data_IF_852273298452
#
_entry.id   IF_852273298452
#
_cell.length_a   1.000
_cell.length_b   1.000
_cell.length_c   1.000
_cell.angle_alpha   90.00
_cell.angle_beta   90.00
_cell.angle_gamma   90.00
#
_symmetry.space_group_name_H-M   'P 1'
#
loop_
_entity.id
_entity.type
_entity.pdbx_description
1 polymer ?
#
# COMPACT_ATOMS: atom_id res chain seq x y z
N UNK A 1 3.47 -39.50 -84.08
CA UNK A 1 4.03 -40.94 -84.00
C UNK A 1 4.35 -41.15 -81.98
N UNK A 2 3.96 -41.97 -81.44
CA UNK A 2 3.68 -42.53 -79.98
C UNK A 2 5.33 -43.02 -79.50
N UNK A 3 5.85 -42.42 -78.44
CA UNK A 3 5.90 -43.24 -77.53
C UNK A 3 6.45 -41.91 -76.44
N UNK A 4 5.80 -43.02 -75.37
CA UNK A 4 6.05 -44.18 -74.34
C UNK A 4 6.72 -43.04 -73.21
N UNK A 5 5.77 -42.75 -71.77
CA UNK A 5 6.29 -43.06 -70.62
C UNK A 5 7.80 -43.20 -70.22
N UNK A 6 7.82 -42.65 -68.85
CA UNK A 6 8.44 -43.84 -67.10
C UNK A 6 8.99 -42.64 -66.44
N UNK A 7 8.08 -41.95 -65.56
CA UNK A 7 8.41 -42.36 -63.98
C UNK A 7 9.80 -42.04 -63.67
N UNK A 8 10.05 -41.47 -62.85
CA UNK A 8 10.49 -41.64 -61.11
C UNK A 8 10.64 -40.30 -60.49
N UNK A 9 9.54 -40.18 -59.03
CA UNK A 9 10.20 -39.55 -58.18
C UNK A 9 11.64 -38.87 -57.62
N UNK A 10 11.68 -37.72 -57.54
CA UNK A 10 13.05 -37.12 -56.51
C UNK A 10 12.37 -36.51 -55.41
N UNK A 11 12.42 -37.79 -54.46
CA UNK A 11 12.70 -37.60 -53.04
C UNK A 11 13.21 -35.65 -53.03
N UNK A 12 12.48 -34.98 -51.66
CA UNK A 12 13.16 -33.82 -51.26
C UNK A 12 14.40 -34.17 -50.74
N UNK A 13 15.59 -33.77 -50.76
CA UNK A 13 16.57 -33.43 -49.52
C UNK A 13 16.95 -31.97 -50.19
N UNK A 14 16.04 -31.10 -49.00
CA UNK A 14 16.81 -29.94 -48.99
C UNK A 14 18.44 -29.99 -47.87
N UNK A 15 19.17 -30.01 -49.15
CA UNK A 15 20.60 -29.32 -48.24
C UNK A 15 20.71 -28.47 -48.17
N UNK A 16 20.57 -27.93 -46.61
CA UNK A 16 21.47 -26.74 -46.52
C UNK A 16 22.66 -26.54 -46.94
N UNK A 17 22.73 -25.74 -48.11
CA UNK A 17 23.65 -25.21 -48.17
C UNK A 17 25.20 -24.78 -46.96
N UNK A 18 26.04 -25.34 -47.19
CA UNK A 18 27.22 -25.33 -45.87
C UNK A 18 28.03 -24.57 -46.94
N UNK A 19 28.00 -23.55 -46.98
CA UNK A 19 28.93 -22.49 -47.48
C UNK A 19 30.40 -22.79 -46.22
N UNK A 20 31.13 -23.25 -47.05
CA UNK A 20 32.32 -23.63 -46.63
C UNK A 20 33.23 -22.41 -46.19
N UNK A 21 33.23 -22.01 -44.99
CA UNK A 21 33.52 -20.69 -44.75
C UNK A 21 34.96 -20.72 -44.10
N UNK A 22 36.00 -20.00 -45.32
CA UNK A 22 37.20 -20.26 -45.24
C UNK A 22 37.78 -18.83 -44.18
N UNK A 23 37.46 -19.31 -42.43
CA UNK A 23 38.12 -18.77 -41.84
C UNK A 23 39.55 -18.77 -41.00
N UNK A 24 40.29 -18.02 -40.30
CA UNK A 24 41.22 -18.49 -39.25
C UNK A 24 40.74 -18.77 -38.01
N UNK A 25 41.28 -19.64 -37.60
CA UNK A 25 40.50 -19.86 -36.24
C UNK A 25 41.14 -19.13 -34.75
N UNK A 26 41.14 -17.49 -35.26
CA UNK A 26 41.30 -16.98 -34.34
C UNK A 26 40.00 -16.90 -33.32
N UNK A 27 40.50 -16.58 -32.19
CA UNK A 27 39.25 -16.57 -30.88
C UNK A 27 38.80 -14.91 -30.48
N UNK A 28 38.61 -14.34 -31.01
CA UNK A 28 38.21 -13.01 -30.63
C UNK A 28 36.51 -12.32 -31.09
N UNK A 29 35.47 -13.37 -29.95
CA UNK A 29 34.59 -13.23 -29.96
C UNK A 29 33.06 -12.05 -30.47
N UNK A 30 32.12 -11.87 -31.05
CA UNK A 30 32.10 -10.71 -31.82
C UNK A 30 30.35 -11.14 -31.55
N UNK A 31 29.59 -10.10 -31.37
CA UNK A 31 28.24 -9.98 -30.75
C UNK A 31 27.57 -10.13 -32.54
N UNK A 32 26.92 -10.84 -33.07
CA UNK A 32 26.33 -10.15 -34.15
C UNK A 32 24.65 -9.68 -33.75
N UNK A 33 24.13 -9.28 -34.87
CA UNK A 33 22.61 -8.45 -34.59
C UNK A 33 21.73 -8.90 -34.64
N UNK A 34 22.18 -10.56 -34.52
CA UNK A 34 21.14 -11.52 -34.56
C UNK A 34 21.21 -11.63 -32.90
N UNK A 35 21.94 -10.88 -32.40
CA UNK A 35 21.93 -11.32 -31.02
C UNK A 35 22.67 -12.56 -30.21
N UNK A 36 23.37 -13.61 -31.60
CA UNK A 36 24.76 -14.49 -31.44
C UNK A 36 25.90 -14.48 -31.46
N UNK A 37 26.31 -14.92 -30.64
CA UNK A 37 27.91 -14.63 -30.20
C UNK A 37 28.55 -15.86 -31.57
N UNK A 38 29.43 -14.92 -32.41
CA UNK A 38 30.44 -15.74 -33.28
C UNK A 38 31.94 -15.27 -32.83
N UNK A 39 32.59 -16.74 -33.15
CA UNK A 39 33.96 -16.57 -32.58
C UNK A 39 34.93 -15.79 -32.93
N UNK A 40 34.57 -14.97 -33.87
CA UNK A 40 35.13 -14.37 -34.89
C UNK A 40 34.45 -13.38 -36.15
N UNK A 41 34.86 -12.54 -36.01
CA UNK A 41 33.80 -11.24 -37.31
C UNK A 41 33.85 -12.08 -38.43
N UNK A 42 34.99 -12.65 -38.71
CA UNK A 42 34.95 -14.22 -40.54
C UNK A 42 33.88 -15.06 -40.26
N UNK A 43 33.30 -15.35 -39.06
CA UNK A 43 32.46 -16.50 -39.00
C UNK A 43 30.82 -15.70 -38.68
N UNK A 44 30.97 -14.61 -38.26
CA UNK A 44 29.87 -13.86 -38.29
C UNK A 44 29.18 -13.61 -39.86
N UNK A 45 30.44 -12.45 -40.65
CA UNK A 45 30.12 -12.24 -41.90
C UNK A 45 29.75 -13.25 -42.76
N UNK A 46 30.18 -14.48 -42.49
CA UNK A 46 30.17 -15.53 -43.09
C UNK A 46 28.63 -16.41 -43.27
N UNK A 47 27.75 -15.72 -41.69
CA UNK A 47 26.84 -16.22 -41.49
C UNK A 47 25.67 -15.30 -41.96
N UNK A 48 26.15 -13.86 -42.99
CA UNK A 48 25.46 -12.88 -43.49
C UNK A 48 24.81 -12.19 -42.32
N UNK A 49 25.54 -11.98 -41.09
CA UNK A 49 24.97 -11.58 -40.07
C UNK A 49 26.05 -9.81 -39.65
N UNK A 50 25.48 -8.85 -39.35
CA UNK A 50 25.86 -7.54 -39.51
C UNK A 50 26.52 -7.73 -37.57
N UNK A 51 27.58 -6.66 -38.04
CA UNK A 51 28.50 -6.85 -36.92
C UNK A 51 27.61 -6.07 -35.56
N UNK A 52 27.03 -6.35 -34.36
CA UNK A 52 26.56 -5.26 -33.51
C UNK A 52 27.84 -4.79 -32.48
N UNK A 53 28.74 -5.22 -32.12
CA UNK A 53 29.26 -4.87 -31.18
C UNK A 53 30.94 -5.92 -30.69
N UNK A 54 31.94 -5.67 -30.81
CA UNK A 54 32.99 -6.96 -30.57
C UNK A 54 32.70 -7.28 -29.11
N UNK A 55 33.01 -9.08 -29.08
CA UNK A 55 33.05 -9.42 -27.65
C UNK A 55 31.70 -9.85 -27.74
N UNK A 56 31.51 -10.94 -26.84
CA UNK A 56 30.26 -12.25 -26.90
C UNK A 56 29.21 -11.33 -26.48
N UNK A 57 27.99 -12.22 -27.02
CA UNK A 57 26.75 -10.96 -26.74
C UNK A 57 26.62 -11.80 -25.26
N UNK A 58 26.48 -10.45 -24.24
CA UNK A 58 25.82 -10.39 -23.45
C UNK A 58 24.24 -11.47 -22.85
N UNK A 59 24.16 -12.00 -22.66
CA UNK A 59 23.02 -13.54 -22.26
C UNK A 59 22.02 -12.20 -21.73
N UNK A 60 21.49 -11.39 -21.76
CA UNK A 60 19.76 -10.84 -21.92
C UNK A 60 19.64 -10.42 -22.90
N UNK A 61 18.63 -11.28 -23.30
CA UNK A 61 17.15 -11.05 -25.17
C UNK A 61 17.89 -9.55 -25.72
N UNK A 62 18.67 -10.24 -26.73
CA UNK A 62 18.93 -9.56 -28.21
C UNK A 62 19.00 -7.71 -27.72
N UNK A 63 19.68 -7.48 -26.87
CA UNK A 63 19.94 -6.16 -26.62
C UNK A 63 21.44 -5.66 -26.67
N UNK A 64 21.34 -4.73 -28.36
CA UNK A 64 22.51 -3.99 -28.68
C UNK A 64 23.18 -2.66 -28.02
N UNK A 65 23.65 -2.44 -26.31
CA UNK A 65 23.44 -1.36 -26.38
C UNK A 65 25.16 -0.68 -25.69
N UNK A 66 25.29 0.37 -25.96
CA UNK A 66 26.86 0.45 -25.76
C UNK A 66 27.34 0.51 -24.33
N UNK A 67 28.78 0.10 -24.01
CA UNK A 67 29.29 0.21 -22.97
C UNK A 67 29.63 1.81 -22.36
N UNK A 68 28.74 2.40 -22.41
CA UNK A 68 28.79 3.63 -21.64
C UNK A 68 28.12 3.20 -19.95
N UNK A 69 28.87 3.60 -18.86
CA UNK A 69 28.01 3.98 -17.80
C UNK A 69 27.18 5.06 -17.52
N UNK A 70 26.09 5.40 -17.67
CA UNK A 70 25.50 6.31 -17.07
C UNK A 70 24.45 5.71 -16.80
N UNK A 71 24.46 5.62 -15.44
CA UNK A 71 23.23 4.62 -14.39
C UNK A 71 21.61 5.28 -14.67
N UNK A 72 20.98 4.63 -14.45
CA UNK A 72 19.87 4.95 -14.63
C UNK A 72 18.79 4.52 -13.73
N UNK A 73 17.41 4.91 -12.65
CA UNK A 73 16.73 3.79 -12.39
C UNK A 73 15.61 3.04 -12.83
N UNK A 74 14.94 2.21 -13.24
CA UNK A 74 14.10 1.90 -13.72
C UNK A 74 12.69 1.54 -12.86
N UNK A 75 11.40 1.37 -12.86
CA UNK A 75 10.72 1.40 -12.27
C UNK A 75 10.76 -0.17 -11.54
N UNK A 76 11.57 -0.78 -11.78
CA UNK A 76 11.69 -1.92 -10.92
C UNK A 76 12.72 -2.08 -9.73
N UNK A 77 12.66 -0.69 -9.14
CA UNK A 77 14.01 -0.24 -8.13
C UNK A 77 15.49 -1.16 -8.65
N UNK A 78 16.05 -1.01 -10.00
CA UNK A 78 16.83 -1.63 -10.35
C UNK A 78 17.79 -0.57 -10.89
N UNK A 79 18.71 -0.51 -10.72
CA UNK A 79 20.02 0.21 -11.67
C UNK A 79 20.40 -0.66 -12.41
N UNK A 80 20.57 0.61 -13.80
CA UNK A 80 20.73 -0.05 -15.16
C UNK A 80 22.00 0.73 -15.46
N UNK A 81 23.36 0.34 -16.08
CA UNK A 81 24.59 0.82 -16.31
C UNK A 81 23.96 1.88 -17.00
N UNK A 82 22.95 1.69 -18.35
CA UNK A 82 22.66 2.93 -19.05
C UNK A 82 21.07 2.86 -19.42
N UNK A 83 20.37 4.03 -19.97
CA UNK A 83 19.20 4.01 -20.51
C UNK A 83 18.80 3.05 -21.55
N UNK A 84 19.75 2.34 -22.35
CA UNK A 84 19.84 2.06 -23.64
C UNK A 84 19.53 0.19 -23.00
N UNK A 85 20.19 -0.26 -22.00
CA UNK A 85 19.85 -1.21 -20.87
C UNK A 85 19.03 -1.39 -20.32
N UNK A 86 17.77 -0.41 -19.84
CA UNK A 86 16.48 -0.11 -18.99
C UNK A 86 15.95 -0.50 -20.67
N UNK A 87 16.04 0.47 -21.33
CA UNK A 87 15.26 0.31 -22.67
C UNK A 87 14.40 -1.16 -23.09
N UNK A 88 15.76 -2.23 -23.07
CA UNK A 88 15.30 -3.37 -23.11
C UNK A 88 14.72 -3.68 -22.41
N UNK A 89 14.05 -3.90 -21.04
CA UNK A 89 13.93 -4.76 -20.35
C UNK A 89 12.41 -4.13 -20.35
N UNK A 90 11.86 -3.19 -20.85
CA UNK A 90 10.34 -3.02 -20.88
C UNK A 90 10.27 -1.57 -19.74
N UNK A 91 11.09 -2.06 -18.72
CA UNK A 91 10.65 -0.92 -17.97
C UNK A 91 11.08 0.60 -18.22
N UNK A 92 10.13 1.51 -17.31
CA UNK A 92 10.62 3.16 -17.43
C UNK A 92 11.17 3.41 -16.72
N UNK A 93 12.00 5.18 -17.40
CA UNK A 93 13.31 5.66 -16.81
C UNK A 93 12.35 6.28 -15.15
N UNK A 94 12.76 5.95 -13.65
CA UNK A 94 12.38 6.60 -13.06
C UNK A 94 13.23 8.12 -12.75
N UNK A 95 14.42 7.78 -12.52
CA UNK A 95 15.34 9.23 -12.69
C UNK A 95 16.71 8.49 -13.42
N UNK A 96 17.37 9.55 -13.61
CA UNK A 96 19.07 9.51 -14.06
C UNK A 96 20.05 8.90 -12.58
N UNK A 97 20.85 8.56 -12.65
CA UNK A 97 21.40 7.64 -11.38
C UNK A 97 21.43 6.67 -11.18
N UNK A 98 21.80 5.47 -10.19
CA UNK A 98 21.59 4.36 -9.09
C UNK A 98 20.15 4.66 -8.55
N UNK A 99 19.61 3.78 -8.82
CA UNK A 99 18.47 3.39 -7.64
C UNK A 99 18.74 3.91 -6.22
N UNK A 100 17.72 4.60 -5.59
CA UNK A 100 17.86 4.56 -4.09
C UNK A 100 17.61 3.44 -3.30
N UNK A 101 19.02 2.26 -3.56
CA UNK A 101 19.09 1.27 -2.97
C UNK A 101 18.68 2.00 -1.15
N UNK A 102 18.51 1.00 -0.52
CA UNK A 102 18.46 1.05 0.83
C UNK A 102 19.71 0.99 1.33
N UNK A 103 20.33 2.16 1.84
CA UNK A 103 21.30 2.30 2.53
C UNK A 103 21.53 1.34 3.43
N UNK A 104 22.74 0.71 3.30
CA UNK A 104 23.27 -0.53 3.74
C UNK A 104 23.80 0.09 5.29
N UNK A 105 23.00 0.40 6.35
CA UNK A 105 22.93 1.34 7.46
C UNK A 105 24.70 -0.22 8.36
N UNK A 106 25.60 0.43 7.68
CA UNK A 106 26.40 0.21 9.19
C UNK A 106 26.81 0.44 10.29
N UNK A 107 25.72 0.12 11.17
CA UNK A 107 25.72 0.36 12.01
C UNK A 107 25.57 -0.66 13.33
N UNK A 108 26.52 -0.28 14.42
CA UNK A 108 26.51 -1.28 15.42
C UNK A 108 25.28 -1.57 16.09
N UNK A 109 25.15 -2.65 16.36
CA UNK A 109 23.92 -3.15 17.00
C UNK A 109 23.69 -2.86 18.44
N UNK A 110 24.10 -1.17 18.77
CA UNK A 110 23.80 -0.87 20.22
C UNK A 110 22.41 -0.58 20.17
N UNK A 111 21.57 -0.61 21.39
CA UNK A 111 20.38 -0.35 21.07
C UNK A 111 20.30 1.28 22.78
N UNK A 112 20.34 2.07 21.98
CA UNK A 112 20.49 3.48 22.87
C UNK A 112 19.60 4.30 22.02
N UNK A 113 18.09 4.12 22.20
CA UNK A 113 17.03 4.79 21.06
C UNK A 113 17.19 6.54 21.15
N UNK A 114 16.92 7.39 20.04
CA UNK A 114 16.52 8.13 19.76
C UNK A 114 15.60 9.29 19.10
N UNK A 115 15.31 10.07 19.01
CA UNK A 115 13.97 10.31 18.97
C UNK A 115 14.35 12.01 17.52
N UNK A 116 14.08 11.15 16.30
CA UNK A 116 14.39 12.08 14.93
C UNK A 116 13.01 13.24 15.24
N UNK A 117 13.34 14.22 14.42
CA UNK A 117 12.55 15.62 14.08
C UNK A 117 11.37 14.87 13.24
N UNK A 118 11.42 13.56 12.30
CA UNK A 118 11.01 13.08 11.59
C UNK A 118 9.62 12.54 12.78
N UNK A 119 9.25 12.20 14.24
CA UNK A 119 8.36 11.53 14.88
C UNK A 119 8.97 10.30 15.14
N UNK A 120 10.03 9.95 14.46
CA UNK A 120 10.45 8.22 14.81
C UNK A 120 11.51 7.81 15.96
N UNK A 121 11.00 6.85 16.20
CA UNK A 121 11.88 6.38 16.98
C UNK A 121 12.90 5.34 16.42
N UNK A 122 14.68 6.08 17.04
CA UNK A 122 15.69 5.15 15.73
C UNK A 122 16.49 4.31 17.47
N UNK A 123 16.67 2.70 17.11
CA UNK A 123 17.49 2.17 17.92
C UNK A 123 18.53 2.73 18.10
N UNK A 124 19.38 3.48 17.66
CA UNK A 124 20.87 4.58 17.82
C UNK A 124 20.74 5.51 16.79
N UNK A 125 21.94 6.17 17.40
CA UNK A 125 21.94 7.59 16.49
C UNK A 125 22.30 7.37 15.21
N UNK A 126 22.79 6.15 15.06
CA UNK A 126 24.14 5.70 13.71
C UNK A 126 22.48 5.71 12.71
N UNK A 127 21.91 4.79 13.07
CA UNK A 127 20.55 4.22 12.16
C UNK A 127 19.47 5.80 12.05
N UNK A 128 19.56 6.31 12.80
CA UNK A 128 18.88 8.02 12.64
C UNK A 128 19.88 8.57 11.48
N UNK A 129 21.48 8.57 11.50
CA UNK A 129 21.86 9.66 10.97
C UNK A 129 22.14 8.85 9.63
N UNK A 130 22.31 7.54 8.93
CA UNK A 130 21.80 7.01 7.80
C UNK A 130 21.13 7.34 7.33
N UNK A 131 19.73 7.39 7.85
CA UNK A 131 18.38 7.62 7.33
C UNK A 131 18.30 9.63 6.94
N UNK A 132 19.74 9.95 7.44
CA UNK A 132 19.68 11.75 6.96
C UNK A 132 18.53 12.19 7.69
N UNK A 133 18.02 11.99 9.17
CA UNK A 133 17.05 12.54 10.04
C UNK A 133 18.13 13.49 10.98
N UNK A 134 17.60 14.24 11.46
CA UNK A 134 18.32 15.43 12.74
C UNK A 134 17.26 14.79 13.80
N UNK A 135 18.25 14.78 15.12
CA UNK A 135 18.09 14.12 16.26
C UNK A 135 17.30 15.51 16.75
N UNK A 136 15.99 14.94 17.37
CA UNK A 136 15.41 15.61 18.12
C UNK A 136 15.70 16.12 19.62
N UNK A 137 15.35 14.92 20.21
CA UNK A 137 15.82 14.30 21.69
C UNK A 137 16.46 12.79 21.85
N UNK A 138 17.75 12.75 22.72
CA UNK A 138 17.84 11.15 23.17
C UNK A 138 16.50 10.65 23.65
N UNK A 139 16.56 9.17 23.68
CA UNK A 139 15.32 8.21 24.10
C UNK A 139 14.29 8.29 23.01
N UNK A 140 13.62 7.57 23.17
CA UNK A 140 12.20 6.94 22.56
C UNK A 140 11.51 8.26 22.00
N UNK A 141 10.57 8.37 20.75
CA UNK A 141 9.89 9.51 20.90
C UNK A 141 8.74 9.61 21.53
N UNK A 142 8.18 10.55 22.06
CA UNK A 142 6.78 10.34 22.57
C UNK A 142 5.65 9.82 21.50
N UNK A 143 5.02 9.06 21.93
CA UNK A 143 3.98 8.94 21.21
C UNK A 143 2.38 9.71 21.68
N UNK A 144 2.56 10.52 19.97
CA UNK A 144 1.11 11.33 20.54
C UNK A 144 0.25 10.61 21.32
N UNK A 145 0.01 10.66 22.29
CA UNK A 145 -1.10 9.72 23.05
C UNK A 145 -2.45 10.30 22.74
N UNK A 146 -3.40 9.71 21.40
CA UNK A 146 -4.25 10.33 21.30
C UNK A 146 -5.19 9.91 22.42
N UNK A 147 -4.83 11.11 23.50
CA UNK A 147 -5.81 10.07 25.08
C UNK A 147 -7.45 9.99 24.43
N UNK A 148 -7.83 9.12 23.88
CA UNK A 148 -9.24 8.86 24.27
C UNK A 148 -9.35 8.87 25.31
N UNK A 149 -10.52 9.81 26.24
CA UNK A 149 -10.84 9.12 27.94
C UNK A 149 -10.82 7.61 27.85
N UNK A 150 -9.48 7.21 28.49
CA UNK A 150 -9.65 6.40 29.48
C UNK A 150 -11.58 5.85 30.18
N UNK A 151 -12.27 5.00 29.31
CA UNK A 151 -13.49 4.57 30.16
C UNK A 151 -12.85 3.85 31.58
N UNK A 152 -13.15 4.17 32.74
CA UNK A 152 -12.72 3.45 33.93
C UNK A 152 -13.02 1.85 33.71
N UNK A 153 -12.23 1.09 34.44
CA UNK A 153 -12.13 -0.08 34.00
C UNK A 153 -12.71 -0.82 35.43
N UNK A 154 -13.99 -0.61 35.18
CA UNK A 154 -14.88 -1.00 36.24
C UNK A 154 -14.66 -2.68 36.74
N UNK A 155 -14.08 -3.40 37.42
CA UNK A 155 -14.10 -4.50 37.95
C UNK A 155 -15.39 -4.82 39.09
N UNK A 156 -16.60 -4.59 38.78
CA UNK A 156 -17.82 -4.93 39.11
C UNK A 156 -18.84 -6.34 38.39
N UNK A 157 -19.66 -6.86 39.62
CA UNK A 157 -19.71 -7.83 39.13
C UNK A 157 -21.44 -7.62 38.06
N UNK A 158 -22.16 -8.12 37.24
CA UNK A 158 -22.99 -7.96 36.20
C UNK A 158 -24.59 -8.18 37.11
N UNK A 159 -24.48 -7.85 38.13
CA UNK A 159 -25.71 -7.50 38.94
C UNK A 159 -26.52 -6.97 39.13
N UNK A 160 -27.89 -6.93 38.61
CA UNK A 160 -28.81 -6.11 37.93
C UNK A 160 -29.55 -5.21 39.04
N UNK A 161 -29.22 -4.50 39.46
CA UNK A 161 -30.01 -3.57 40.73
C UNK A 161 -29.75 -2.03 39.96
N UNK A 162 -30.64 -1.34 39.52
CA UNK A 162 -29.98 -0.07 38.66
C UNK A 162 -30.31 1.14 40.06
N UNK A 163 -29.47 1.99 39.82
CA UNK A 163 -29.21 3.64 40.86
C UNK A 163 -29.12 4.27 39.81
N UNK A 164 -29.75 5.64 40.52
CA UNK A 164 -28.98 6.68 39.42
C UNK A 164 -28.21 7.60 40.04
N UNK A 165 -27.33 8.13 39.59
CA UNK A 165 -25.95 8.79 40.01
C UNK A 165 -25.71 10.30 40.03
N UNK A 166 -25.14 10.94 40.61
CA UNK A 166 -25.61 12.44 40.84
C UNK A 166 -25.29 12.67 39.33
N UNK A 167 -24.24 12.60 38.47
CA UNK A 167 -24.44 12.59 36.98
C UNK A 167 -25.59 12.79 36.17
N UNK A 168 -27.25 12.10 36.81
CA UNK A 168 -27.56 11.82 35.81
C UNK A 168 -27.61 10.85 34.93
N UNK A 169 -26.97 9.55 35.29
CA UNK A 169 -26.76 8.05 34.75
C UNK A 169 -27.26 7.40 35.29
N UNK A 170 -27.97 6.30 34.86
CA UNK A 170 -28.40 5.19 35.21
C UNK A 170 -27.14 4.10 35.27
N UNK A 171 -26.83 3.80 36.33
CA UNK A 171 -25.88 2.36 36.70
C UNK A 171 -26.67 1.18 36.41
N UNK A 172 -25.88 -0.20 36.09
CA UNK A 172 -26.98 -1.23 36.57
C UNK A 172 -26.56 -1.39 37.95
N UNK A 173 -25.47 -0.95 38.62
CA UNK A 173 -25.41 -1.46 39.98
C UNK A 173 -24.86 -0.21 40.78
N UNK A 174 -24.62 -0.16 42.38
CA UNK A 174 -24.11 0.47 42.88
C UNK A 174 -22.37 0.59 42.80
N UNK A 175 -22.20 -0.56 42.22
CA UNK A 175 -20.52 -0.69 42.32
C UNK A 175 -20.03 -0.07 40.65
N UNK A 176 -20.72 -0.20 39.75
CA UNK A 176 -20.49 0.81 38.43
C UNK A 176 -20.78 2.41 38.55
N UNK A 177 -22.05 2.94 39.39
CA UNK A 177 -21.92 4.07 39.56
C UNK A 177 -20.42 4.77 40.69
N UNK A 178 -20.07 4.24 41.68
CA UNK A 178 -19.20 4.32 42.40
C UNK A 178 -17.83 4.25 41.61
N UNK A 179 -17.23 3.59 40.44
CA UNK A 179 -16.22 3.15 39.40
C UNK A 179 -16.12 4.32 38.51
N UNK A 180 -17.67 5.03 38.50
CA UNK A 180 -17.24 6.37 37.47
C UNK A 180 -17.37 7.60 38.64
N UNK A 181 -16.97 7.26 39.66
CA UNK A 181 -17.37 8.80 40.63
C UNK A 181 -18.59 9.48 40.57
N UNK A 182 -19.50 8.39 40.29
CA UNK A 182 -20.78 9.72 40.57
C UNK A 182 -21.21 9.30 42.01
N UNK A 183 -22.12 9.84 43.14
CA UNK A 183 -22.87 9.46 43.77
C UNK A 183 -24.16 9.48 43.65
N UNK A 184 -24.38 8.74 44.92
CA UNK A 184 -25.93 7.72 44.82
C UNK A 184 -27.09 9.34 45.05
N UNK A 185 -27.85 9.14 44.23
CA UNK A 185 -29.24 10.05 44.20
C UNK A 185 -30.15 8.97 44.36
N UNK A 186 -30.52 7.72 44.00
CA UNK A 186 -31.61 7.33 44.25
C UNK A 186 -31.82 6.11 43.53
N UNK A 187 -32.25 4.49 44.21
CA UNK A 187 -32.83 3.48 44.29
C UNK A 187 -33.54 3.55 42.67
N UNK A 188 -33.43 2.70 41.34
CA UNK A 188 -34.04 2.50 40.62
C UNK A 188 -32.98 3.40 39.36
N UNK A 189 -33.62 3.37 38.21
CA UNK A 189 -32.97 4.18 37.22
C UNK A 189 -33.10 5.98 37.57
N UNK A 190 -32.70 6.86 36.40
CA UNK A 190 -32.60 8.19 36.73
C UNK A 190 -33.91 8.35 36.07
N UNK A 191 -34.99 9.54 37.08
CA UNK A 191 -35.99 9.51 36.31
C UNK A 191 -35.46 10.48 35.14
N UNK A 192 -35.20 9.98 34.04
CA UNK A 192 -35.64 10.47 32.93
C UNK A 192 -36.64 12.27 32.90
N UNK A 193 -36.41 13.61 33.16
CA UNK A 193 -37.64 14.30 33.09
C UNK A 193 -38.64 13.84 32.79
N UNK A 194 -39.50 13.87 33.47
CA UNK A 194 -41.15 12.71 33.42
C UNK A 194 -41.74 13.70 31.91
N UNK A 195 -42.04 13.36 30.82
CA UNK A 195 -42.91 13.93 30.11
C UNK A 195 -43.77 14.46 30.65
N UNK A 196 -44.17 15.49 30.43
CA UNK A 196 -45.45 16.34 30.70
C UNK A 196 -46.20 15.39 30.40
N UNK A 197 -47.86 15.65 31.86
CA UNK A 197 -48.60 14.31 31.89
C UNK A 197 -49.44 15.04 30.68
N UNK A 198 -49.38 14.07 29.22
CA UNK A 198 -49.64 14.60 28.24
C UNK A 198 -50.80 13.85 28.17
N UNK A 199 -52.35 14.35 28.47
CA UNK A 199 -53.27 14.00 28.04
C UNK A 199 -53.58 13.91 26.63
N UNK A 200 -52.96 13.35 26.06
CA UNK A 200 -52.71 13.11 24.66
C UNK A 200 -53.32 11.83 23.97
N UNK A 201 -54.46 11.91 22.76
CA UNK A 201 -54.79 10.41 22.16
C UNK A 201 -53.63 9.60 22.11
N UNK A 202 -53.77 8.28 21.92
CA UNK A 202 -52.69 7.16 21.47
C UNK A 202 -52.98 7.00 19.85
N UNK A 203 -52.88 8.03 19.24
CA UNK A 203 -52.89 8.09 17.79
C UNK A 203 -51.65 8.38 17.18
N UNK A 204 -51.01 7.80 16.34
CA UNK A 204 -50.02 7.34 15.72
C UNK A 204 -50.16 8.69 13.90
N UNK A 205 -49.98 9.61 13.87
CA UNK A 205 -49.37 10.28 13.00
C UNK A 205 -48.19 11.24 13.29
N UNK A 206 -47.29 11.13 12.51
CA UNK A 206 -46.03 11.41 13.36
C UNK A 206 -45.38 12.79 12.18
N UNK A 207 -44.71 13.38 13.75
CA UNK A 207 -44.51 14.51 12.64
C UNK A 207 -43.23 14.65 13.08
N UNK A 208 -42.47 15.55 12.36
CA UNK A 208 -40.96 16.41 13.24
C UNK A 208 -40.86 17.41 13.62
N UNK A 209 -39.88 17.39 14.78
CA UNK A 209 -40.56 18.76 15.88
C UNK A 209 -39.25 19.67 15.27
N UNK A 210 -39.34 20.88 15.40
CA UNK A 210 -37.88 22.18 15.05
C UNK A 210 -36.34 21.24 15.77
N UNK A 211 -36.53 20.60 16.82
CA UNK A 211 -35.18 19.82 17.27
C UNK A 211 -35.31 18.70 16.81
N UNK A 212 -35.45 17.91 15.32
CA UNK A 212 -35.45 17.40 14.78
C UNK A 212 -35.61 15.78 15.79
N UNK A 213 -36.70 15.68 16.65
CA UNK A 213 -37.29 14.34 17.38
C UNK A 213 -38.54 14.43 16.40
N UNK A 214 -38.88 13.14 16.20
CA UNK A 214 -40.00 12.41 16.01
C UNK A 214 -40.92 12.33 16.14
N UNK A 215 -42.02 12.76 16.55
CA UNK A 215 -43.79 12.99 17.79
C UNK A 215 -44.52 12.01 16.98
N UNK A 216 -44.68 10.68 18.23
CA UNK A 216 -46.23 9.96 17.33
C UNK A 216 -47.56 10.82 16.88
N UNK A 217 -47.59 12.40 17.70
CA UNK A 217 -48.10 13.30 17.13
C UNK A 217 -48.02 14.45 17.48
N UNK A 218 -48.83 15.52 17.00
CA UNK A 218 -48.92 17.02 16.95
C UNK A 218 -49.07 17.07 18.75
N UNK A 219 -49.92 16.57 19.42
CA UNK A 219 -50.23 16.76 21.04
C UNK A 219 -49.28 16.39 21.23
N UNK A 220 -48.16 15.27 21.14
CA UNK A 220 -47.21 14.83 22.22
C UNK A 220 -45.69 15.89 21.77
N UNK A 221 -46.07 16.47 20.57
CA UNK A 221 -44.79 17.48 20.22
C UNK A 221 -45.18 19.05 20.96
N UNK A 222 -46.85 19.65 21.12
CA UNK A 222 -46.54 20.33 21.80
C UNK A 222 -46.61 20.04 23.49
N UNK A 223 -46.81 19.34 23.45
CA UNK A 223 -46.99 18.70 25.10
C UNK A 223 -45.45 18.90 25.24
N UNK A 224 -44.46 19.11 24.70
CA UNK A 224 -43.37 19.05 24.94
C UNK A 224 -42.51 19.69 24.43
N UNK A 225 -43.66 21.33 24.49
CA UNK A 225 -42.87 22.87 24.00
C UNK A 225 -42.34 23.21 22.70
N UNK A 226 -42.18 21.86 21.84
CA UNK A 226 -42.04 21.58 20.79
C UNK A 226 -42.77 22.02 19.15
N UNK A 227 -42.39 22.99 18.76
CA UNK A 227 -42.90 23.60 17.65
C UNK A 227 -42.49 22.65 16.36
N UNK A 228 -43.59 22.60 14.94
CA UNK A 228 -43.87 21.55 13.62
C UNK A 228 -42.70 22.56 13.37
N UNK A 229 -41.48 20.79 12.62
CA UNK A 229 -40.76 21.40 11.61
C UNK A 229 -41.45 21.17 10.40
N UNK A 230 -41.98 19.87 10.00
CA UNK A 230 -42.34 19.54 9.13
C UNK A 230 -43.28 17.58 9.48
N UNK A 231 -44.87 18.26 8.27
CA UNK A 231 -45.38 16.66 8.88
C UNK A 231 -44.91 15.62 8.49
N UNK A 232 -45.18 14.25 8.94
CA UNK A 232 -43.99 13.17 8.91
C UNK A 232 -42.80 12.77 9.34
N UNK A 233 -42.32 11.98 9.80
CA UNK A 233 -40.88 11.46 10.14
C UNK A 233 -40.15 12.18 10.13
N UNK A 234 -39.17 12.69 11.13
CA UNK A 234 -38.16 13.07 10.38
C UNK A 234 -36.76 12.53 10.07
N UNK A 235 -36.33 13.09 8.32
CA UNK A 235 -35.40 12.32 7.78
C UNK A 235 -34.24 12.07 8.43
N UNK A 236 -33.65 11.02 8.65
CA UNK A 236 -31.72 10.71 8.95
C UNK A 236 -31.01 11.45 8.05
#
# INVERSE_FOLDING_TARGET
MFFLILTLSSVALSESMSTSCMCSKILLPVCGSDGKTYSNKCLMECAGVSLAYDGECSSKAGCACPLHINPVCGTDQKTYDNECLLNCTGYLKVHNGECETQRVCACPFILLPVCGKDGKTYNNECLMNCQSVEKEHDGECKKAELFAPVEPVCMCNSMYFPVCGSDGVTYDNECLMHCHKAEFVNEGPCESTPAPSCHCPHIYNPVCGADNVTYDNTCLMACNNVKEGYPGACKS
#
